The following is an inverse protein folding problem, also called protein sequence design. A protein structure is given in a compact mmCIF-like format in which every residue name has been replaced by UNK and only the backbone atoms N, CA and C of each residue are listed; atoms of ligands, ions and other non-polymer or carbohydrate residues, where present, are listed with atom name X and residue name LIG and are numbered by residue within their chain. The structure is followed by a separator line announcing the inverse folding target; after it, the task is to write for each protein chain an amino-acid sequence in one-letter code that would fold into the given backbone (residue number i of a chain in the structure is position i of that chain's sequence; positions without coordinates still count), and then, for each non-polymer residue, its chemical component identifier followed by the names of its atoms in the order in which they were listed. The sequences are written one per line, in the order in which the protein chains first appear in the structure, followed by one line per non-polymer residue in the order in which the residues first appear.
data_IF_559810332331
#
_entry.id   IF_559810332331
#
_cell.length_a   1.000
_cell.length_b   1.000
_cell.length_c   1.000
_cell.angle_alpha   90.00
_cell.angle_beta   90.00
_cell.angle_gamma   90.00
#
_symmetry.space_group_name_H-M   'P 1'
#
loop_
_entity.id
_entity.type
_entity.pdbx_description
1 polymer ?
#
# COMPACT_ATOMS: atom_id res chain seq x y z
N UNK A 1 -11.20 -12.56 32.43
CA UNK A 1 -12.51 -12.03 32.23
C UNK A 1 -12.60 -11.93 30.92
N UNK A 2 -13.49 -12.13 30.01
CA UNK A 2 -13.70 -12.67 28.93
C UNK A 2 -13.84 -11.00 28.18
N UNK A 3 -12.94 -10.92 27.38
CA UNK A 3 -13.29 -9.72 26.34
C UNK A 3 -13.43 -9.64 24.48
N UNK A 4 -15.02 -9.11 24.06
CA UNK A 4 -15.00 -9.14 22.99
C UNK A 4 -14.70 -7.41 22.14
N UNK A 5 -13.25 -7.83 21.24
CA UNK A 5 -12.91 -6.72 20.22
C UNK A 5 -14.34 -6.87 18.99
N UNK A 6 -15.33 -5.70 18.96
CA UNK A 6 -16.04 -5.88 17.73
C UNK A 6 -16.10 -4.45 16.83
N UNK A 7 -15.91 -4.99 15.69
CA UNK A 7 -15.41 -3.82 14.24
C UNK A 7 -16.36 -4.38 13.36
N UNK A 8 -17.85 -4.57 13.53
CA UNK A 8 -18.75 -4.54 12.24
C UNK A 8 -19.17 -3.22 11.72
N UNK A 9 -19.45 -3.23 10.48
CA UNK A 9 -20.06 -2.17 9.35
C UNK A 9 -21.02 -1.28 10.51
N UNK A 10 -21.84 -1.94 11.72
CA UNK A 10 -22.81 -1.53 12.01
C UNK A 10 -22.05 -1.89 13.89
N UNK A 11 -23.29 -0.83 14.84
CA UNK A 11 -23.12 -1.47 15.77
C UNK A 11 -23.90 -2.69 16.69
N UNK A 12 -23.25 -3.10 17.96
CA UNK A 12 -23.24 -4.57 18.43
C UNK A 12 -24.53 -4.90 18.87
N UNK A 13 -25.10 -5.92 18.33
CA UNK A 13 -26.21 -6.25 18.69
C UNK A 13 -26.83 -7.28 19.84
N UNK A 14 -26.01 -8.25 20.33
CA UNK A 14 -25.73 -9.31 20.34
C UNK A 14 -25.52 -9.36 22.13
N UNK A 15 -26.35 -9.78 23.22
CA UNK A 15 -26.16 -9.69 24.45
C UNK A 15 -25.13 -9.59 25.08
N UNK A 16 -24.82 -8.90 26.17
CA UNK A 16 -23.70 -8.82 26.81
C UNK A 16 -23.29 -9.95 28.20
N UNK A 17 -24.62 -10.55 28.44
CA UNK A 17 -24.63 -11.61 29.66
C UNK A 17 -25.31 -12.83 29.21
N UNK A 18 -24.64 -14.12 29.20
CA UNK A 18 -24.92 -15.17 28.46
C UNK A 18 -26.97 -15.75 29.14
N UNK A 19 -27.16 -15.13 30.58
CA UNK A 19 -28.45 -15.26 30.53
C UNK A 19 -29.05 -14.66 30.00
N UNK A 20 -29.08 -13.81 29.24
CA UNK A 20 -29.43 -12.73 28.33
C UNK A 20 -30.09 -13.63 26.96
N UNK A 21 -29.11 -14.69 26.89
CA UNK A 21 -29.30 -15.54 25.58
C UNK A 21 -30.47 -17.36 25.38
N UNK A 22 -30.86 -17.58 26.81
CA UNK A 22 -31.49 -18.00 26.73
C UNK A 22 -32.82 -18.05 27.10
N UNK A 23 -34.46 -18.22 26.44
CA UNK A 23 -35.56 -18.44 26.32
C UNK A 23 -35.73 -18.87 27.88
N UNK A 24 -36.57 -18.59 28.72
CA UNK A 24 -37.18 -19.19 29.81
C UNK A 24 -36.26 -18.86 31.14
N UNK A 25 -35.14 -17.77 31.14
CA UNK A 25 -34.03 -17.72 31.95
C UNK A 25 -34.67 -17.79 33.65
N UNK A 26 -36.02 -17.08 33.64
CA UNK A 26 -36.61 -16.99 34.99
C UNK A 26 -37.15 -18.37 35.59
N UNK A 27 -36.47 -19.58 35.10
CA UNK A 27 -36.79 -20.77 35.55
C UNK A 27 -35.65 -21.39 36.21
N UNK A 28 -34.21 -21.09 35.68
CA UNK A 28 -33.27 -21.30 36.58
C UNK A 28 -32.83 -20.61 37.52
N UNK A 29 -33.07 -19.83 37.71
CA UNK A 29 -32.55 -18.88 39.02
C UNK A 29 -31.37 -18.69 39.21
N UNK A 30 -30.71 -18.69 40.29
CA UNK A 30 -29.51 -18.73 40.76
C UNK A 30 -28.23 -19.96 40.14
N UNK A 31 -28.88 -21.06 39.80
CA UNK A 31 -27.92 -22.09 39.55
C UNK A 31 -27.76 -22.17 38.02
N UNK A 32 -28.06 -20.89 37.10
CA UNK A 32 -27.51 -20.49 35.75
C UNK A 32 -26.11 -19.84 35.79
N UNK A 33 -25.58 -20.60 35.24
CA UNK A 33 -24.28 -19.28 35.04
C UNK A 33 -24.28 -18.59 34.21
N UNK A 34 -24.31 -17.42 34.79
CA UNK A 34 -24.46 -15.45 34.08
C UNK A 34 -23.01 -15.04 33.68
N UNK A 35 -22.15 -15.74 33.03
CA UNK A 35 -21.30 -14.64 32.27
C UNK A 35 -21.43 -13.55 32.00
N UNK A 36 -20.47 -12.43 31.97
CA UNK A 36 -20.39 -10.98 31.50
C UNK A 36 -19.42 -10.80 30.76
N UNK A 37 -19.22 -10.89 29.37
CA UNK A 37 -17.75 -9.54 28.51
C UNK A 37 -17.85 -8.60 28.58
N UNK A 38 -16.56 -8.22 28.58
CA UNK A 38 -16.66 -6.50 28.57
C UNK A 38 -16.58 -6.72 26.93
N UNK A 39 -17.46 -5.71 26.37
CA UNK A 39 -17.68 -5.39 24.96
C UNK A 39 -16.80 -3.93 25.17
N UNK A 40 -15.90 -4.59 23.50
CA UNK A 40 -15.37 -2.68 23.38
C UNK A 40 -15.84 -2.85 21.52
N UNK A 41 -16.55 -1.92 20.97
CA UNK A 41 -17.76 -1.58 20.16
C UNK A 41 -17.20 -0.50 19.59
N UNK A 42 -15.70 -0.30 18.11
CA UNK A 42 -15.42 0.90 17.88
C UNK A 42 -16.05 1.64 17.23
N UNK A 43 -17.70 1.38 16.62
CA UNK A 43 -18.03 1.83 16.47
C UNK A 43 -18.68 3.26 17.23
N UNK A 44 -19.12 2.72 18.63
CA UNK A 44 -19.25 3.94 19.59
C UNK A 44 -18.55 4.75 20.00
N UNK A 45 -17.16 4.30 19.60
CA UNK A 45 -16.19 5.35 20.47
C UNK A 45 -15.78 6.47 19.15
N UNK A 46 -15.29 7.55 19.68
CA UNK A 46 -14.83 8.64 19.13
C UNK A 46 -13.54 8.45 19.33
N UNK A 47 -12.91 9.15 18.28
CA UNK A 47 -11.03 8.98 18.04
C UNK A 47 -10.80 9.34 19.44
N UNK A 48 -11.44 10.44 20.23
CA UNK A 48 -10.46 10.69 21.81
C UNK A 48 -10.86 9.45 22.53
N UNK A 49 -11.71 9.03 22.51
CA UNK A 49 -11.65 7.51 23.64
C UNK A 49 -10.97 6.56 23.04
N UNK A 50 -11.04 6.28 21.74
CA UNK A 50 -10.35 4.96 21.37
C UNK A 50 -8.94 5.39 21.65
N UNK A 51 -8.31 6.70 21.95
CA UNK A 51 -6.72 6.69 22.26
C UNK A 51 -6.79 6.61 23.91
N UNK A 52 -7.79 6.49 24.52
CA UNK A 52 -7.57 6.32 26.39
C UNK A 52 -7.97 4.83 26.36
N UNK A 53 -8.49 3.78 25.65
CA UNK A 53 -8.40 2.68 25.20
C UNK A 53 -7.34 1.54 24.72
N UNK A 54 -6.87 1.73 26.26
CA UNK A 54 -5.28 1.26 25.84
C UNK A 54 -5.16 0.66 24.63
N UNK A 55 -3.82 1.98 24.18
CA UNK A 55 -2.90 2.29 23.32
C UNK A 55 -3.28 0.94 22.25
N UNK A 56 -2.76 -0.15 22.42
CA UNK A 56 -2.85 -1.34 21.15
C UNK A 56 -4.61 -1.45 20.18
N UNK A 57 -5.29 -1.40 20.95
CA UNK A 57 -6.43 -1.32 20.57
C UNK A 57 -7.43 -0.54 19.12
N UNK A 58 -6.97 0.83 20.04
CA UNK A 58 -7.21 1.80 19.04
C UNK A 58 -6.23 2.08 18.21
N UNK A 59 -4.74 1.84 18.40
CA UNK A 59 -4.03 0.85 17.07
C UNK A 59 -4.21 0.37 15.88
N UNK A 60 -4.81 -0.56 16.55
CA UNK A 60 -5.31 -1.65 15.43
C UNK A 60 -6.43 -1.03 14.61
N UNK A 61 -7.46 -0.52 15.10
CA UNK A 61 -8.30 0.26 14.43
C UNK A 61 -7.84 1.77 13.55
N UNK A 62 -7.20 2.15 13.37
CA UNK A 62 -6.18 2.49 12.65
C UNK A 62 -6.14 2.89 11.74
N UNK A 63 -5.49 1.41 11.91
CA UNK A 63 -4.92 0.55 10.53
C UNK A 63 -5.91 -0.36 9.77
N UNK A 64 -6.96 -0.47 10.23
CA UNK A 64 -7.93 -1.45 9.03
C UNK A 64 -8.21 -0.25 8.23
N UNK A 65 -8.09 0.80 8.28
CA UNK A 65 -8.95 1.65 7.33
C UNK A 65 -7.71 2.05 6.55
N UNK A 66 -7.17 1.67 5.65
CA UNK A 66 -6.25 1.47 4.49
C UNK A 66 -5.48 3.01 4.04
N UNK A 67 -4.43 3.16 4.70
CA UNK A 67 -4.44 4.73 5.03
C UNK A 67 -3.27 4.45 3.71
N UNK A 68 -2.70 5.30 3.02
CA UNK A 68 -1.66 5.51 2.13
C UNK A 68 -0.85 6.05 3.46
N UNK A 69 0.49 6.03 2.87
CA UNK A 69 1.93 6.21 3.74
C UNK A 69 1.76 7.42 4.65
N UNK A 70 1.62 8.35 3.74
CA UNK A 70 1.77 9.80 4.30
C UNK A 70 0.15 9.67 5.33
N UNK A 71 -0.64 9.52 4.97
CA UNK A 71 -1.71 9.72 6.10
C UNK A 71 -1.75 9.14 7.46
N UNK A 72 -0.93 8.18 6.95
CA UNK A 72 -0.73 6.64 8.32
C UNK A 72 0.98 6.91 9.28
N UNK A 73 1.88 8.22 8.63
CA UNK A 73 2.65 8.65 9.39
C UNK A 73 2.01 9.82 10.00
N UNK A 74 1.20 10.84 9.60
CA UNK A 74 0.87 11.74 10.07
C UNK A 74 -0.42 11.45 11.39
N UNK A 75 -1.02 10.26 11.64
CA UNK A 75 -1.60 9.55 12.55
C UNK A 75 -0.51 9.19 13.79
N UNK A 76 0.26 8.25 13.47
CA UNK A 76 1.32 8.25 14.36
C UNK A 76 1.80 9.41 14.60
N UNK A 77 2.35 10.58 13.82
CA UNK A 77 2.75 11.71 14.52
C UNK A 77 2.09 12.58 15.79
N UNK A 78 0.40 12.45 15.72
CA UNK A 78 -0.46 12.54 16.64
C UNK A 78 -0.26 12.05 17.77
N UNK A 79 0.10 10.30 17.69
CA UNK A 79 0.21 9.31 18.79
C UNK A 79 1.63 9.50 19.28
N UNK A 80 2.56 10.12 19.16
CA UNK A 80 3.54 10.77 19.48
C UNK A 80 4.00 10.63 20.62
N UNK A 81 2.95 11.49 21.46
CA UNK A 81 3.08 12.09 23.44
C UNK A 81 2.29 10.80 24.15
N UNK A 82 1.63 9.66 23.61
CA UNK A 82 1.04 8.81 24.10
C UNK A 82 2.01 7.16 23.71
N UNK A 83 2.78 7.39 22.48
CA UNK A 83 3.77 6.90 22.83
C UNK A 83 5.01 6.78 23.47
N UNK A 84 5.41 8.03 23.73
CA UNK A 84 6.32 8.32 23.93
C UNK A 84 6.70 7.92 26.37
N UNK A 85 5.01 7.67 26.33
CA UNK A 85 4.53 7.76 27.77
C UNK A 85 4.00 5.96 27.91
N UNK A 86 4.46 5.70 26.87
CA UNK A 86 3.85 3.87 27.08
C UNK A 86 4.64 2.98 28.14
N UNK A 87 4.44 2.14 28.55
CA UNK A 87 5.12 1.39 29.88
C UNK A 87 6.35 0.54 28.63
N UNK A 88 7.41 0.17 29.28
CA UNK A 88 8.19 -0.12 28.58
C UNK A 88 8.01 -1.82 28.30
N UNK A 89 7.63 -2.40 28.73
CA UNK A 89 7.40 -3.79 28.48
C UNK A 89 6.16 -4.08 27.41
N UNK A 90 5.30 -3.00 27.14
CA UNK A 90 4.63 -2.82 25.74
C UNK A 90 5.63 -2.66 24.37
N UNK A 91 6.51 -1.64 24.64
CA UNK A 91 7.14 -0.89 23.39
C UNK A 91 7.81 -2.59 22.92
N UNK A 92 8.40 -3.08 22.58
CA UNK A 92 8.60 -4.62 21.76
C UNK A 92 7.23 -4.77 20.93
N UNK A 93 6.13 -4.99 22.01
CA UNK A 93 5.05 -5.44 21.08
C UNK A 93 4.65 -4.10 19.85
N UNK A 94 4.68 -2.91 20.27
CA UNK A 94 4.38 -1.70 19.52
C UNK A 94 5.90 -2.27 18.49
N UNK A 95 6.77 -2.27 18.85
CA UNK A 95 7.84 -2.28 17.47
C UNK A 95 7.84 -3.69 16.81
N UNK A 96 6.76 -4.71 16.87
CA UNK A 96 6.53 -6.04 15.93
C UNK A 96 5.19 -5.58 15.31
N UNK A 97 4.10 -4.81 16.00
CA UNK A 97 3.15 -4.28 15.12
C UNK A 97 3.58 -3.36 14.72
N UNK A 98 4.53 -2.10 14.59
CA UNK A 98 4.37 -1.22 13.19
C UNK A 98 5.18 -2.00 12.17
N UNK A 99 6.06 -3.04 12.29
CA UNK A 99 6.70 -3.90 11.05
C UNK A 99 5.82 -4.23 10.37
N UNK A 100 4.72 -4.63 11.30
CA UNK A 100 3.90 -5.72 10.55
C UNK A 100 2.92 -4.97 9.44
N UNK A 101 2.72 -3.58 9.49
CA UNK A 101 2.45 -2.49 8.69
C UNK A 101 2.94 -1.44 8.26
N UNK A 102 4.23 -1.28 8.30
CA UNK A 102 5.20 -0.34 7.72
C UNK A 102 5.44 -1.44 6.45
N UNK A 103 5.47 -2.85 7.08
CA UNK A 103 6.30 -3.96 5.96
C UNK A 103 5.56 -4.74 4.32
N UNK A 104 4.00 -3.79 4.89
CA UNK A 104 2.84 -3.94 3.63
C UNK A 104 3.32 -3.33 2.42
N UNK A 105 2.70 -4.16 1.34
CA UNK A 105 3.69 -3.74 -0.14
C UNK A 105 4.93 -3.49 -0.64
N UNK A 106 6.14 -3.49 0.61
CA UNK A 106 7.20 -3.43 0.56
C UNK A 106 8.19 -4.20 -0.18
N UNK A 107 8.85 -3.89 -1.00
CA UNK A 107 9.95 -4.91 -1.12
C UNK A 107 10.60 -5.38 -0.13
N UNK A 108 11.64 -6.77 -0.36
CA UNK A 108 12.10 -7.34 0.56
C UNK A 108 13.45 -6.29 0.90
N UNK A 109 14.01 -5.67 0.13
CA UNK A 109 15.19 -4.75 0.44
C UNK A 109 14.77 -3.35 1.42
N UNK A 110 13.36 -3.22 1.17
CA UNK A 110 12.89 -1.73 1.64
C UNK A 110 12.36 -2.29 3.38
N UNK A 111 11.85 -3.86 3.45
CA UNK A 111 11.36 -4.47 4.76
C UNK A 111 12.51 -4.61 5.63
N UNK A 112 13.92 -4.50 5.51
CA UNK A 112 14.78 -5.29 5.97
C UNK A 112 15.29 -3.54 6.24
N UNK A 113 15.31 -2.35 5.42
CA UNK A 113 15.25 -0.97 6.43
C UNK A 113 14.76 -0.74 6.97
N UNK A 114 13.33 -1.08 6.49
CA UNK A 114 12.27 -0.54 7.88
C UNK A 114 12.21 -1.83 8.82
N UNK A 115 12.71 -2.33 9.39
CA UNK A 115 13.02 -2.79 10.17
C UNK A 115 14.40 -3.02 11.06
N UNK A 116 15.77 -2.38 10.26
CA UNK A 116 16.82 -1.97 11.13
C UNK A 116 16.81 -0.72 11.83
N UNK A 117 15.57 0.10 11.29
CA UNK A 117 15.70 1.89 12.01
C UNK A 117 14.52 1.29 13.12
N UNK A 118 14.15 0.43 12.73
CA UNK A 118 12.65 0.24 14.07
C UNK A 118 13.71 -0.33 15.30
N UNK A 119 14.03 -1.25 14.57
CA UNK A 119 15.50 -2.14 15.85
C UNK A 119 16.46 -1.68 16.29
N UNK A 120 16.70 -0.32 16.18
CA UNK A 120 17.42 0.81 16.70
C UNK A 120 17.19 1.45 17.88
N UNK A 121 15.75 1.84 18.30
CA UNK A 121 15.52 2.28 19.16
C UNK A 121 14.51 0.99 20.64
N UNK A 122 15.04 1.25 21.36
CA UNK A 122 14.58 0.32 22.12
C UNK A 122 13.78 0.98 23.35
N UNK A 123 13.57 2.53 23.78
CA UNK A 123 12.76 3.09 24.26
C UNK A 123 12.13 3.61 23.99
N UNK A 124 10.46 3.96 24.46
CA UNK A 124 9.24 5.15 24.10
C UNK A 124 9.64 6.12 24.15
N UNK A 125 10.72 6.51 24.72
CA UNK A 125 11.03 7.91 24.58
C UNK A 125 11.92 8.71 23.37
N UNK A 126 12.50 7.22 22.84
CA UNK A 126 12.82 7.36 21.56
C UNK A 126 11.77 7.17 19.94
N UNK A 127 10.82 6.65 20.06
CA UNK A 127 9.54 6.94 19.40
C UNK A 127 9.54 7.97 18.65
N UNK A 128 9.65 9.42 18.81
CA UNK A 128 9.68 10.56 18.11
C UNK A 128 11.11 10.30 16.97
N UNK A 129 12.13 9.67 17.51
CA UNK A 129 13.02 9.89 16.49
C UNK A 129 12.80 8.62 15.67
N UNK A 130 12.27 7.49 16.23
CA UNK A 130 11.89 6.18 15.63
C UNK A 130 11.00 6.75 14.47
N UNK A 131 10.05 7.54 14.42
CA UNK A 131 8.77 8.08 13.39
C UNK A 131 9.13 8.98 12.43
N UNK A 132 10.59 9.79 13.20
CA UNK A 132 11.17 10.67 11.82
C UNK A 132 12.07 10.03 11.15
N UNK A 133 12.61 8.91 11.32
CA UNK A 133 13.65 8.10 10.87
C UNK A 133 12.72 7.15 9.62
N UNK A 134 11.43 6.97 10.16
CA UNK A 134 10.48 5.79 9.40
C UNK A 134 9.89 7.08 7.76
N UNK A 135 9.39 8.13 8.64
CA UNK A 135 9.43 9.07 7.39
C UNK A 135 10.40 9.33 5.86
N UNK A 136 11.20 9.89 6.82
CA UNK A 136 12.29 9.70 5.35
C UNK A 136 12.98 8.67 4.61
N UNK A 137 12.72 7.35 5.03
CA UNK A 137 12.93 6.01 5.00
C UNK A 137 12.06 5.73 3.56
N UNK A 138 10.26 6.63 3.92
CA UNK A 138 9.30 6.45 2.93
C UNK A 138 9.55 7.55 1.94
N UNK A 139 9.70 8.44 2.32
CA UNK A 139 9.68 9.65 1.14
C UNK A 139 10.94 9.51 0.37
N UNK A 140 12.54 8.45 0.95
CA UNK A 140 13.41 7.73 -0.20
C UNK A 140 12.45 6.66 -1.27
N UNK A 141 11.74 6.12 -0.41
CA UNK A 141 11.09 4.81 -1.19
C UNK A 141 10.24 5.18 -2.19
N UNK A 142 9.13 6.47 -1.98
CA UNK A 142 8.89 6.81 -3.09
C UNK A 142 9.12 7.87 -4.11
N UNK A 143 10.20 8.11 -3.60
CA UNK A 143 11.43 9.36 -4.31
C UNK A 143 12.02 8.24 -5.62
N UNK A 144 12.57 7.04 -4.81
CA UNK A 144 13.44 5.80 -5.82
C UNK A 144 12.21 5.09 -6.94
N UNK A 145 10.91 5.06 -6.37
CA UNK A 145 10.01 4.47 -7.32
C UNK A 145 10.21 5.33 -8.49
N UNK A 146 9.19 6.45 -8.61
CA UNK A 146 8.86 7.83 -9.24
C UNK A 146 10.38 8.14 -10.02
N UNK A 147 11.78 7.61 -9.63
CA UNK A 147 12.77 7.99 -10.38
C UNK A 147 12.71 6.52 -11.68
N UNK A 148 12.72 5.52 -11.08
CA UNK A 148 12.74 4.60 -11.59
C UNK A 148 11.60 3.94 -12.63
N UNK A 149 10.29 4.55 -12.15
CA UNK A 149 9.09 4.24 -13.57
C UNK A 149 9.36 6.33 -14.51
N UNK A 150 10.06 6.67 -14.00
CA UNK A 150 10.30 7.83 -14.97
C UNK A 150 11.58 7.16 -15.91
N UNK A 151 12.06 6.68 -15.34
CA UNK A 151 13.30 6.14 -16.47
C UNK A 151 12.80 5.02 -17.18
N UNK A 152 12.42 3.95 -16.85
CA UNK A 152 11.52 2.87 -17.69
C UNK A 152 10.89 3.42 -18.88
N UNK A 153 9.39 4.31 -18.63
CA UNK A 153 8.86 4.97 -19.10
C UNK A 153 9.46 5.27 -20.60
N UNK A 154 10.83 6.47 -19.95
CA UNK A 154 11.47 7.03 -21.28
C UNK A 154 12.43 5.99 -21.91
N UNK A 155 12.29 5.14 -21.26
CA UNK A 155 13.58 3.62 -22.37
C UNK A 155 12.49 2.97 -22.99
N UNK A 156 11.54 3.37 -22.54
CA UNK A 156 10.62 2.71 -23.33
C UNK A 156 9.65 3.37 -24.60
N UNK A 157 9.64 4.49 -24.25
CA UNK A 157 9.08 5.39 -25.50
C UNK A 157 9.88 5.92 -26.60
N UNK A 158 11.38 5.71 -26.04
CA UNK A 158 12.87 5.76 -27.05
C UNK A 158 12.70 4.80 -27.55
N UNK A 159 12.74 3.54 -27.43
CA UNK A 159 12.65 2.03 -27.79
C UNK A 159 11.75 1.84 -29.29
N UNK A 160 10.21 2.57 -28.70
CA UNK A 160 9.08 2.75 -29.62
C UNK A 160 9.28 3.69 -30.61
N UNK A 161 9.75 4.68 -30.02
CA UNK A 161 9.74 6.25 -31.53
C UNK A 161 11.12 5.64 -32.51
N UNK A 162 12.01 4.78 -31.60
CA UNK A 162 13.03 4.42 -32.71
C UNK A 162 12.94 2.80 -33.49
N UNK A 163 11.81 2.19 -33.01
CA UNK A 163 11.67 1.27 -33.84
C UNK A 163 10.49 2.07 -35.06
N UNK A 164 9.27 2.68 -34.74
CA UNK A 164 8.62 3.48 -35.13
C UNK A 164 9.01 4.64 -36.48
N UNK A 165 10.13 5.01 -36.41
CA UNK A 165 10.50 6.48 -36.98
C UNK A 165 11.78 5.62 -37.88
N UNK A 166 12.15 3.81 -37.46
CA UNK A 166 12.48 3.00 -38.87
C UNK A 166 11.78 2.41 -39.42
N UNK A 167 10.52 2.27 -39.04
CA UNK A 167 9.52 1.98 -40.38
C UNK A 167 9.37 3.02 -40.95
N UNK A 168 8.57 4.25 -40.54
CA UNK A 168 7.80 5.06 -41.61
C UNK A 168 9.37 5.73 -42.25
N UNK A 169 10.73 5.93 -41.64
CA UNK A 169 11.82 6.59 -42.66
C UNK A 169 12.15 5.19 -43.83
N UNK A 170 12.01 4.26 -43.73
CA UNK A 170 12.09 3.27 -44.78
C UNK A 170 11.14 3.40 -45.18
N UNK A 171 9.41 3.69 -45.10
CA UNK A 171 8.83 3.89 -45.73
C UNK A 171 8.97 4.80 -46.75
N UNK A 172 9.36 5.82 -46.15
CA UNK A 172 9.61 7.29 -46.32
C UNK A 172 10.43 7.45 -47.83
N UNK A 173 11.65 6.58 -47.67
CA UNK A 173 12.69 6.62 -48.89
C UNK A 173 12.33 5.53 -49.49
N UNK A 174 11.49 4.47 -49.22
CA UNK A 174 10.84 3.66 -50.62
C UNK A 174 10.06 4.56 -51.59
N UNK A 175 9.19 5.30 -50.96
CA UNK A 175 8.46 5.79 -51.48
C UNK A 175 8.90 7.00 -52.68
N UNK A 176 10.19 8.18 -52.29
CA UNK A 176 10.55 8.71 -52.63
C UNK A 176 11.51 7.97 -54.16
N UNK A 177 11.95 6.56 -53.88
CA UNK A 177 12.61 5.92 -54.62
C UNK A 177 11.42 5.22 -55.58
N UNK A 178 10.48 4.93 -55.80
CA UNK A 178 9.17 4.92 -56.19
C UNK A 178 8.92 5.89 -57.81
N UNK A 179 8.72 7.49 -56.77
CA UNK A 179 8.48 8.66 -57.85
C UNK A 179 10.22 8.82 -58.54
N UNK A 180 11.08 8.17 -57.97
CA UNK A 180 12.35 8.83 -59.03
C UNK A 180 12.29 7.35 -60.39
N UNK A 181 11.60 6.38 -60.33
CA UNK A 181 11.09 5.58 -61.48
C UNK A 181 12.12 4.25 -61.16
N UNK A 182 12.90 4.41 -59.95
CA UNK A 182 13.62 2.96 -59.97
C UNK A 182 12.36 1.65 -59.33
N UNK A 183 13.46 0.59 -60.03
CA UNK A 183 12.25 -0.78 -60.17
C UNK A 183 12.37 -1.27 -58.66
N UNK A 184 11.28 -1.40 -58.08
CA UNK A 184 11.20 -2.56 -57.24
C UNK A 184 11.70 -3.57 -56.13
N UNK A 185 12.28 -4.30 -56.87
CA UNK A 185 13.91 -4.90 -56.81
C UNK A 185 14.98 -4.50 -56.21
N UNK A 186 15.39 -3.12 -56.73
CA UNK A 186 16.52 -2.46 -56.27
C UNK A 186 16.03 -1.95 -55.08
N UNK A 187 14.49 -1.08 -54.73
CA UNK A 187 14.10 -0.55 -54.03
C UNK A 187 13.89 -1.44 -52.76
N UNK A 188 13.62 -2.70 -52.90
CA UNK A 188 13.41 -3.38 -51.80
C UNK A 188 15.26 -3.96 -51.22
N UNK A 189 15.57 -4.40 -52.04
CA UNK A 189 17.17 -4.57 -51.81
C UNK A 189 17.91 -3.03 -50.98
N UNK A 190 17.37 -1.70 -51.16
CA UNK A 190 18.25 -0.51 -50.45
C UNK A 190 17.24 -0.54 -49.23
N UNK A 191 16.07 -0.59 -49.05
CA UNK A 191 15.39 -0.26 -47.99
C UNK A 191 14.50 -1.43 -47.35
N UNK A 192 15.25 -2.74 -47.52
CA UNK A 192 14.90 -3.96 -46.58
C UNK A 192 13.57 -4.31 -46.21
N UNK A 193 12.35 -3.70 -47.52
CA UNK A 193 10.99 -3.84 -47.20
C UNK A 193 10.79 -4.65 -47.63
N UNK A 194 9.70 -5.44 -48.15
CA UNK A 194 9.10 -6.72 -48.45
C UNK A 194 8.75 -5.94 -50.40
N UNK A 195 8.45 -6.86 -51.28
CA UNK A 195 7.85 -6.49 -52.05
C UNK A 195 6.38 -6.33 -52.05
N UNK A 196 5.98 -7.07 -51.22
CA UNK A 196 4.31 -6.48 -50.82
C UNK A 196 3.93 -5.37 -50.14
N UNK A 197 4.82 -5.09 -49.17
CA UNK A 197 5.02 -3.80 -48.48
C UNK A 197 5.31 -2.82 -49.42
N UNK A 198 6.09 -2.52 -50.15
CA UNK A 198 6.60 -1.59 -51.80
C UNK A 198 5.32 -1.12 -52.40
N UNK A 199 4.53 -2.66 -52.96
CA UNK A 199 3.08 -2.57 -53.53
C UNK A 199 2.51 -1.80 -53.06
N UNK A 200 2.07 -1.95 -51.29
CA UNK A 200 1.25 -0.84 -51.09
C UNK A 200 1.45 0.15 -50.93
N UNK A 201 2.48 0.88 -51.13
CA UNK A 201 3.00 2.10 -51.00
C UNK A 201 2.80 2.62 -52.19
N UNK A 202 2.73 1.91 -53.48
CA UNK A 202 2.20 2.10 -54.50
C UNK A 202 1.07 2.55 -54.93
N UNK A 203 0.16 2.04 -53.93
CA UNK A 203 -1.24 2.46 -54.44
C UNK A 203 -1.68 3.55 -54.08
N UNK A 204 -2.55 4.21 -55.17
CA UNK A 204 -2.75 5.88 -54.71
C UNK A 204 -3.69 5.76 -53.61
N UNK A 205 -4.04 6.85 -52.65
CA UNK A 205 -4.94 6.79 -51.65
C UNK A 205 -6.38 7.62 -52.31
#
# INVERSE_FOLDING_TARGET
MPMVLYNGGSSWTACRRFRDTLDGQEWFGEELLDFQYILIDVHEYTEERLLELSNLIGMVFLLERKPDIPSFMEQLQRLTRALEELPPEFFPIFQTWIKLVTNRGLSEENKRKVSDIIDRFTEPKEVRNMISHLEKAFEGFEFKAKQEGIAEGRAEGRAEGRAEGRVEGRAEVAKRMLDLGMDIQTIAKATGLTMAQIGELSRPK
#
